data_IF_671358936254
#
_entry.id   IF_671358936254
#
_cell.length_a   1.000
_cell.length_b   1.000
_cell.length_c   1.000
_cell.angle_alpha   90.00
_cell.angle_beta   90.00
_cell.angle_gamma   90.00
#
_symmetry.space_group_name_H-M   'P 1'
#
loop_
_entity.id
_entity.type
_entity.pdbx_description
1 polymer ?
#
# COMPACT_ATOMS: atom_id res chain seq x y z
N UNK A 1 -7.10 -5.70 -1.08
CA UNK A 1 -6.02 -5.75 -1.43
C UNK A 1 -4.95 -5.12 -0.39
N UNK A 2 -3.88 -5.19 -0.53
CA UNK A 2 -2.69 -4.16 0.56
C UNK A 2 -2.30 -3.20 -0.28
N UNK A 3 -1.86 -1.82 -0.32
CA UNK A 3 -1.14 -1.06 -0.78
C UNK A 3 -0.73 -0.33 0.36
N UNK A 4 0.63 0.65 -0.14
CA UNK A 4 1.63 1.42 0.91
C UNK A 4 1.50 2.66 0.18
N UNK A 5 1.62 3.58 1.41
CA UNK A 5 1.51 4.72 1.17
C UNK A 5 2.63 4.97 1.79
N UNK A 6 3.83 6.09 0.75
CA UNK A 6 5.24 6.01 1.79
C UNK A 6 5.21 8.01 1.95
N UNK A 7 5.54 7.93 2.72
CA UNK A 7 5.43 10.11 2.17
C UNK A 7 6.12 10.59 4.11
N UNK A 8 6.42 11.89 3.57
CA UNK A 8 7.23 12.07 5.51
C UNK A 8 6.04 13.26 6.19
N UNK A 9 4.52 13.07 5.13
CA UNK A 9 3.65 13.48 5.29
C UNK A 9 2.43 12.38 6.21
N UNK A 10 2.84 11.33 6.22
CA UNK A 10 2.11 10.44 6.84
C UNK A 10 0.43 10.70 7.34
N UNK A 11 0.60 11.70 8.38
CA UNK A 11 -0.18 11.52 9.19
C UNK A 11 -1.44 12.50 8.52
N UNK A 12 -1.14 13.26 7.51
CA UNK A 12 -2.01 14.35 6.95
C UNK A 12 -2.58 13.53 5.71
N UNK A 13 -1.85 13.01 4.89
CA UNK A 13 -1.99 12.30 3.48
C UNK A 13 -3.10 10.79 4.00
N UNK A 14 -2.33 10.22 4.53
CA UNK A 14 -2.81 9.60 5.14
C UNK A 14 -4.58 9.32 5.88
N UNK A 15 -5.29 10.41 6.32
CA UNK A 15 -6.24 11.23 6.54
C UNK A 15 -6.89 10.98 5.37
N UNK A 16 -6.91 11.93 3.78
CA UNK A 16 -7.00 11.94 2.79
C UNK A 16 -7.49 10.70 2.44
N UNK A 17 -6.39 9.37 2.65
CA UNK A 17 -6.84 8.16 1.67
C UNK A 17 -7.35 7.55 2.02
N UNK A 18 -7.84 7.59 3.80
CA UNK A 18 -8.94 7.02 4.65
C UNK A 18 -10.50 7.57 4.05
N UNK A 19 -10.17 8.54 3.28
CA UNK A 19 -11.92 8.93 2.66
C UNK A 19 -12.17 8.54 1.95
N UNK A 20 -11.59 7.53 0.92
CA UNK A 20 -11.69 6.67 0.17
C UNK A 20 -12.51 5.80 0.74
N UNK A 21 -14.02 5.20 0.10
CA UNK A 21 -14.55 4.47 0.80
C UNK A 21 -13.83 3.43 0.59
N UNK A 22 -14.22 1.87 1.64
CA UNK A 22 -13.81 0.86 0.82
C UNK A 22 -11.87 0.31 1.49
N UNK A 23 -11.29 1.78 1.86
CA UNK A 23 -9.67 2.44 2.04
C UNK A 23 -9.72 2.13 3.58
N UNK A 24 -8.60 1.72 4.34
CA UNK A 24 -8.65 1.25 5.66
C UNK A 24 -7.21 1.22 5.76
N UNK A 25 -6.78 1.05 7.37
CA UNK A 25 -5.31 1.16 7.87
C UNK A 25 -5.20 0.47 8.39
N UNK A 26 -4.24 -0.40 8.03
CA UNK A 26 -3.86 -1.65 8.35
C UNK A 26 -2.94 -1.17 9.69
N UNK A 27 -1.84 -0.61 9.70
CA UNK A 27 -0.93 0.20 10.16
C UNK A 27 -0.16 1.37 9.48
N UNK A 28 0.62 2.13 10.40
CA UNK A 28 1.39 2.97 9.98
C UNK A 28 3.32 2.45 11.05
N UNK A 29 3.93 2.31 9.63
CA UNK A 29 5.25 2.33 10.39
C UNK A 29 5.94 3.45 9.79
N UNK A 30 6.60 4.83 10.58
CA UNK A 30 7.08 5.94 10.39
C UNK A 30 6.60 6.49 8.67
N UNK A 31 7.19 6.71 7.99
CA UNK A 31 6.39 7.25 6.95
C UNK A 31 5.39 6.29 6.28
N UNK A 32 5.87 4.82 6.28
CA UNK A 32 5.36 3.96 5.85
C UNK A 32 3.31 3.50 6.16
N UNK A 33 2.64 3.97 5.68
CA UNK A 33 0.97 3.77 5.75
C UNK A 33 0.62 2.43 5.02
N UNK A 34 0.33 1.37 5.64
CA UNK A 34 -0.55 -0.17 5.04
C UNK A 34 -2.17 0.20 5.13
N UNK A 35 -2.59 0.54 3.78
CA UNK A 35 -4.18 0.72 3.74
C UNK A 35 -4.46 -0.85 2.52
N UNK A 36 -5.58 -1.16 3.26
CA UNK A 36 -6.31 -2.20 3.26
C UNK A 36 -7.49 -1.98 1.79
N UNK A 37 -7.40 -1.95 0.48
CA UNK A 37 -8.32 -1.78 -0.54
C UNK A 37 -9.37 -3.04 -0.02
N UNK A 38 -10.61 -2.47 0.42
CA UNK A 38 -11.76 -3.89 -0.06
C UNK A 38 -12.44 -3.70 -1.07
N UNK A 39 -11.79 -4.28 -2.32
CA UNK A 39 -12.73 -4.40 -3.45
C UNK A 39 -12.03 -5.02 -4.40
N UNK A 40 -12.33 -5.33 -5.69
CA UNK A 40 -11.95 -5.96 -6.87
C UNK A 40 -11.19 -5.33 -7.94
N UNK A 41 -10.43 -4.09 -7.76
CA UNK A 41 -9.36 -3.91 -8.35
C UNK A 41 -8.12 -4.70 -8.07
N UNK A 42 -7.34 -4.19 -9.15
CA UNK A 42 -5.96 -4.78 -9.04
C UNK A 42 -4.77 -4.01 -8.22
N UNK A 43 -4.02 -4.02 -7.91
CA UNK A 43 -2.83 -3.84 -7.19
C UNK A 43 -2.52 -2.09 -7.81
N UNK A 44 -2.53 -2.35 -9.17
CA UNK A 44 -2.14 -1.03 -10.10
C UNK A 44 -3.06 0.07 -9.82
N UNK A 45 -3.88 -0.39 -10.44
CA UNK A 45 -5.40 0.16 -9.84
C UNK A 45 -5.51 0.78 -9.00
N UNK A 46 -5.19 0.41 -7.65
CA UNK A 46 -5.76 0.80 -6.32
C UNK A 46 -4.77 1.71 -5.68
N UNK A 47 -3.34 1.61 -6.72
CA UNK A 47 -2.12 2.77 -6.37
C UNK A 47 -2.86 3.81 -7.04
N UNK A 48 -3.13 3.54 -8.14
CA UNK A 48 -3.47 5.07 -9.46
C UNK A 48 -4.67 5.52 -8.79
N UNK A 49 -5.79 4.69 -8.04
CA UNK A 49 -7.06 5.30 -7.09
C UNK A 49 -6.40 6.22 -5.94
N UNK A 50 -5.15 5.78 -5.07
CA UNK A 50 -4.81 6.68 -4.21
C UNK A 50 -4.34 7.71 -4.45
N UNK A 51 -3.56 7.59 -5.50
CA UNK A 51 -2.93 8.82 -6.55
C UNK A 51 -3.73 9.79 -6.18
N UNK A 52 -4.43 9.64 -7.61
CA UNK A 52 -5.46 10.21 -8.10
C UNK A 52 -6.46 11.25 -6.86
N UNK A 53 -6.88 10.18 -6.11
CA UNK A 53 -7.19 10.91 -4.66
C UNK A 53 -6.54 11.80 -3.98
N UNK A 54 -5.26 11.63 -3.70
CA UNK A 54 -4.62 12.47 -3.10
C UNK A 54 -4.40 14.05 -3.72
N UNK A 55 -4.01 13.46 -4.96
CA UNK A 55 -3.87 14.66 -5.94
C UNK A 55 -4.72 15.27 -6.34
N UNK A 56 -6.20 15.04 -6.53
CA UNK A 56 -7.29 15.49 -6.84
C UNK A 56 -7.87 16.52 -5.48
N UNK A 57 -7.45 16.09 -4.27
CA UNK A 57 -8.00 16.33 -2.53
C UNK A 57 -6.65 17.60 -2.35
N UNK A 58 -5.48 17.35 -2.69
CA UNK A 58 -4.25 18.10 -2.19
C UNK A 58 -3.72 19.17 -3.15
N UNK A 59 -4.11 18.58 -4.46
CA UNK A 59 -2.81 19.11 -5.45
C UNK A 59 -1.80 18.17 -5.65
N UNK A 60 -0.97 18.85 -6.20
CA UNK A 60 0.41 17.86 -7.21
C UNK A 60 1.70 18.28 -6.01
N UNK A 61 1.53 19.06 -5.20
CA UNK A 61 2.85 19.85 -4.81
C UNK A 61 3.57 19.01 -3.24
N UNK A 62 2.69 18.00 -3.49
CA UNK A 62 2.81 16.79 -1.90
C UNK A 62 3.77 15.80 -2.62
N UNK A 63 5.13 15.16 -2.25
CA UNK A 63 6.38 14.28 -2.14
C UNK A 63 5.43 13.29 -1.26
N UNK A 64 5.35 12.25 -2.47
CA UNK A 64 4.89 10.91 -1.45
C UNK A 64 4.68 9.65 -2.93
N UNK A 65 4.58 8.17 -2.06
CA UNK A 65 4.91 7.56 -3.35
C UNK A 65 3.34 6.13 -2.87
N UNK A 66 2.81 5.78 -3.71
CA UNK A 66 2.46 4.81 -3.68
C UNK A 66 2.44 3.63 -4.39
N UNK A 67 2.71 2.20 -3.41
CA UNK A 67 3.25 1.29 -4.09
C UNK A 67 2.21 -0.10 -3.66
N UNK A 68 2.22 -0.82 -4.55
CA UNK A 68 2.14 -2.55 -4.13
C UNK A 68 2.53 -3.26 -3.37
N UNK A 69 2.31 -5.00 -2.91
CA UNK A 69 3.02 -5.19 -2.11
C UNK A 69 3.40 -6.81 -3.10
N UNK A 70 4.41 -7.36 -2.77
CA UNK A 70 5.03 -8.43 -3.73
C UNK A 70 5.48 -9.28 -2.51
N UNK A 71 5.09 -10.32 -1.99
CA UNK A 71 5.54 -11.64 -1.10
C UNK A 71 5.62 -11.15 0.46
N UNK A 72 4.45 -9.90 0.54
CA UNK A 72 4.78 -9.39 1.79
C UNK A 72 5.82 -8.15 2.24
N UNK A 73 6.17 -7.25 1.00
CA UNK A 73 7.27 -6.87 1.00
C UNK A 73 6.43 -6.00 0.36
N UNK A 74 6.81 -4.55 0.32
CA UNK A 74 6.76 -3.22 -0.30
C UNK A 74 7.98 -3.36 -2.08
N UNK A 75 6.48 -3.32 -2.85
CA UNK A 75 6.98 -3.70 -4.44
C UNK A 75 7.47 -1.88 -4.69
N UNK A 76 9.05 -2.01 -4.44
CA UNK A 76 9.88 -0.56 -5.14
C UNK A 76 9.74 -1.29 -6.59
N UNK A 77 9.95 -1.97 -7.36
CA UNK A 77 10.27 -2.32 -8.75
C UNK A 77 9.13 -3.07 -9.52
N UNK A 78 7.61 -2.37 -8.95
CA UNK A 78 6.86 -2.36 -9.95
C UNK A 78 6.65 -2.09 -11.75
N UNK A 79 7.35 -0.99 -11.78
CA UNK A 79 7.04 -0.51 -13.17
C UNK A 79 8.46 -1.33 -13.99
N UNK A 80 9.75 -1.77 -13.38
CA UNK A 80 10.57 -2.68 -13.96
C UNK A 80 11.08 -3.95 -13.77
N UNK A 81 10.37 -4.92 -13.35
CA UNK A 81 10.41 -6.23 -12.97
C UNK A 81 9.13 -6.93 -13.58
N UNK A 82 9.07 -7.97 -14.27
CA UNK A 82 8.01 -8.63 -13.91
C UNK A 82 7.83 -9.84 -12.81
N UNK A 83 7.16 -10.18 -12.49
CA UNK A 83 7.26 -10.95 -11.48
C UNK A 83 7.81 -12.47 -10.79
N UNK A 84 8.33 -13.10 -12.36
CA UNK A 84 9.71 -14.25 -12.23
C UNK A 84 10.96 -13.61 -11.98
N UNK A 85 11.29 -12.15 -12.09
CA UNK A 85 12.50 -11.35 -11.84
C UNK A 85 12.48 -11.04 -10.66
N UNK A 86 11.30 -10.80 -9.87
CA UNK A 86 11.19 -10.45 -8.88
C UNK A 86 11.29 -11.62 -7.18
N UNK A 87 10.87 -12.78 -8.24
CA UNK A 87 10.92 -13.80 -7.09
C UNK A 87 12.96 -14.63 -7.34
N UNK A 88 13.13 -14.04 -8.29
CA UNK A 88 14.60 -14.29 -8.28
C UNK A 88 15.34 -13.37 -7.50
N UNK A 89 15.10 -12.20 -6.49
CA UNK A 89 15.38 -11.19 -6.13
C UNK A 89 15.52 -11.68 -4.54
N UNK A 90 16.42 -11.42 -3.64
CA UNK A 90 16.49 -12.00 -2.07
C UNK A 90 16.03 -11.15 -1.77
N UNK A 91 15.76 -9.88 -1.77
CA UNK A 91 14.84 -8.45 -0.93
C UNK A 91 13.19 -9.43 -0.97
N UNK A 92 12.67 -9.95 -1.88
CA UNK A 92 11.30 -10.19 -2.10
C UNK A 92 11.06 -11.71 -1.53
N UNK A 93 12.54 -12.44 -1.67
CA UNK A 93 12.10 -13.87 -1.42
C UNK A 93 12.48 -14.29 0.05
N UNK A 94 13.60 -13.15 0.53
CA UNK A 94 13.84 -13.46 2.09
C UNK A 94 13.94 -12.51 3.07
N UNK A 95 14.63 -13.06 4.41
CA UNK A 95 14.23 -11.53 5.62
C UNK A 95 12.69 -11.58 6.11
N UNK A 96 12.50 -10.47 6.95
CA UNK A 96 11.54 -10.25 7.63
C UNK A 96 10.64 -9.20 6.39
N UNK A 97 9.06 -9.78 6.59
CA UNK A 97 8.15 -9.43 5.71
C UNK A 97 7.62 -7.94 5.68
N UNK A 98 7.51 -6.93 5.13
CA UNK A 98 6.93 -5.52 5.88
C UNK A 98 5.68 -5.16 6.73
N UNK A 99 4.78 -6.60 5.66
CA UNK A 99 3.58 -7.09 5.91
C UNK A 99 3.23 -8.44 5.69
N UNK A 100 2.81 -8.99 6.67
CA UNK A 100 2.24 -10.41 6.85
C UNK A 100 0.54 -11.07 6.20
N UNK A 101 0.44 -11.89 6.12
CA UNK A 101 -0.67 -12.37 5.96
C UNK A 101 -1.48 -12.50 7.30
N UNK A 102 -1.14 -13.24 8.31
CA UNK A 102 -1.63 -12.76 9.46
C UNK A 102 -2.02 -11.71 10.05
N UNK A 103 -1.13 -10.93 9.70
CA UNK A 103 -1.45 -9.60 9.70
C UNK A 103 -2.85 -8.76 9.26
N UNK A 104 -2.79 -9.00 8.16
CA UNK A 104 -4.11 -9.18 6.79
C UNK A 104 -4.91 -9.76 7.73
N UNK A 105 -5.58 -11.26 7.98
CA UNK A 105 -6.35 -11.73 8.09
C UNK A 105 -6.91 -11.07 9.34
N UNK A 106 -5.97 -10.62 10.43
CA UNK A 106 -5.93 -9.80 11.84
C UNK A 106 -6.98 -8.90 11.90
N UNK A 107 -6.62 -7.93 10.66
CA UNK A 107 -7.01 -6.90 10.57
C UNK A 107 -8.12 -7.24 10.20
N UNK A 108 -8.39 -7.71 8.96
CA UNK A 108 -10.16 -7.73 8.12
C UNK A 108 -10.77 -8.80 9.68
N UNK A 109 -10.83 -9.43 10.53
CA UNK A 109 -11.67 -9.96 11.26
C UNK A 109 -11.79 -8.81 12.71
N UNK A 110 -10.73 -8.26 12.74
CA UNK A 110 -11.14 -6.95 13.89
C UNK A 110 -12.08 -5.79 13.32
N UNK A 111 -12.06 -5.73 11.64
CA UNK A 111 -13.36 -4.81 11.39
C UNK A 111 -14.55 -5.83 10.35
N UNK A 112 -14.69 -6.24 10.36
CA UNK A 112 -15.59 -7.59 10.06
C UNK A 112 -15.94 -7.45 8.75
N UNK A 113 -14.27 -7.18 7.83
CA UNK A 113 -14.20 -7.39 6.68
C UNK A 113 -14.28 -9.17 5.87
#
# INVERSE_FOLDING_TARGET
MVVVLSTPLVAMLKKTALEIPGVYEIKTNRQNCFLYCDNDKTSEENVAMIKNYIKEKKGTGFVYKVYGIFNGKVDLTADSKTPEEKMKDSYFTSGKKDITDEEIEAFKKKNNL
#
